data_IF_866864944294
#
_entry.id   IF_866864944294
#
_cell.length_a   1.000
_cell.length_b   1.000
_cell.length_c   1.000
_cell.angle_alpha   90.00
_cell.angle_beta   90.00
_cell.angle_gamma   90.00
#
_symmetry.space_group_name_H-M   'P 1'
#
loop_
_entity.id
_entity.type
_entity.pdbx_description
1 polymer ?
#
# COMPACT_ATOMS: atom_id res chain seq x y z
N UNK A 1 57.46 -34.50 8.18
CA UNK A 1 57.23 -33.67 8.88
C UNK A 1 55.34 -33.03 7.86
N UNK A 2 54.53 -32.46 8.29
CA UNK A 2 53.47 -32.37 7.65
C UNK A 2 53.23 -30.84 7.55
N UNK A 3 51.99 -30.90 6.77
CA UNK A 3 51.10 -29.43 6.15
C UNK A 3 49.37 -30.31 6.11
N UNK A 4 49.27 -29.56 7.36
CA UNK A 4 47.56 -29.84 6.95
C UNK A 4 46.90 -29.42 5.87
N UNK A 5 46.03 -29.74 5.69
CA UNK A 5 44.75 -29.09 4.82
C UNK A 5 43.80 -29.58 5.58
N UNK A 6 43.00 -28.21 5.84
CA UNK A 6 41.45 -28.54 6.96
C UNK A 6 40.67 -28.49 5.75
N UNK A 7 39.49 -29.35 6.14
CA UNK A 7 38.92 -30.10 5.27
C UNK A 7 36.89 -28.94 6.26
N UNK A 8 36.63 -28.07 6.09
CA UNK A 8 35.34 -27.91 6.37
C UNK A 8 34.26 -28.46 5.44
N UNK A 9 33.22 -29.00 6.53
CA UNK A 9 32.09 -29.14 5.85
C UNK A 9 31.22 -28.39 5.48
N UNK A 10 30.86 -28.00 3.94
CA UNK A 10 29.71 -27.45 3.85
C UNK A 10 28.03 -27.73 4.10
N UNK A 11 27.53 -26.70 4.59
CA UNK A 11 25.99 -26.84 4.82
C UNK A 11 24.71 -26.88 3.80
N UNK A 12 25.00 -27.62 2.84
CA UNK A 12 23.65 -27.61 1.84
C UNK A 12 22.24 -26.99 2.40
N UNK A 13 21.80 -26.13 3.04
CA UNK A 13 20.34 -26.01 2.81
C UNK A 13 19.42 -25.91 1.80
N UNK A 14 18.45 -27.45 2.29
CA UNK A 14 17.80 -27.61 0.59
C UNK A 14 16.32 -27.00 1.01
N UNK A 15 16.21 -25.68 0.66
CA UNK A 15 14.76 -24.89 0.54
C UNK A 15 13.68 -25.82 -0.20
N UNK A 16 12.99 -26.36 -0.09
CA UNK A 16 12.13 -27.11 -1.12
C UNK A 16 10.40 -26.50 -0.87
N UNK A 17 10.40 -25.72 -2.00
CA UNK A 17 9.29 -24.91 -2.48
C UNK A 17 8.13 -26.35 -2.26
N UNK A 18 7.15 -25.90 -1.46
CA UNK A 18 5.64 -26.45 -1.51
C UNK A 18 4.90 -25.79 -1.40
N UNK A 19 4.20 -25.41 -2.85
CA UNK A 19 3.02 -25.00 -3.40
C UNK A 19 1.64 -25.37 -2.46
N UNK A 20 0.69 -24.60 -2.18
CA UNK A 20 -1.00 -25.38 -1.84
C UNK A 20 -1.69 -23.59 -1.81
N UNK A 21 -2.35 -23.55 -2.82
CA UNK A 21 -3.56 -22.49 -2.48
C UNK A 21 -4.65 -23.26 -3.42
N UNK A 22 -5.05 -24.10 -2.75
CA UNK A 22 -6.66 -24.81 -3.56
C UNK A 22 -7.92 -23.94 -2.91
N UNK A 23 -8.46 -23.00 -3.56
CA UNK A 23 -9.47 -22.41 -3.01
C UNK A 23 -10.42 -23.43 -2.69
N UNK A 24 -11.29 -23.21 -1.51
CA UNK A 24 -12.50 -23.63 -1.21
C UNK A 24 -13.72 -22.84 -1.35
N UNK A 25 -14.79 -22.56 -2.19
CA UNK A 25 -15.90 -21.70 -2.81
C UNK A 25 -16.72 -22.36 -1.35
N UNK A 26 -17.22 -21.61 -0.24
CA UNK A 26 -18.46 -21.50 0.12
C UNK A 26 -18.93 -20.76 -0.31
N UNK A 27 -20.45 -21.29 -1.07
CA UNK A 27 -21.71 -20.73 -1.69
C UNK A 27 -22.62 -20.73 -0.69
N UNK A 28 -23.11 -19.70 -0.13
CA UNK A 28 -24.34 -19.49 0.79
C UNK A 28 -25.15 -18.46 -0.19
N UNK A 29 -26.23 -19.58 -0.29
CA UNK A 29 -27.45 -19.04 -1.29
C UNK A 29 -28.39 -18.65 -0.15
N UNK A 30 -28.76 -17.54 -0.16
CA UNK A 30 -30.35 -16.99 0.20
C UNK A 30 -31.43 -16.74 -0.16
N UNK A 31 -33.13 -17.16 0.03
CA UNK A 31 -33.40 -17.83 -0.92
C UNK A 31 -34.57 -16.16 -0.94
N UNK A 32 -34.73 -15.45 -2.23
CA UNK A 32 -35.53 -14.71 -2.58
C UNK A 32 -36.90 -15.07 -1.99
N UNK A 33 -37.84 -14.61 -1.67
CA UNK A 33 -39.52 -14.46 -1.35
C UNK A 33 -40.11 -13.41 -2.69
N UNK A 34 -41.13 -14.34 -3.71
CA UNK A 34 -41.87 -13.26 -4.33
C UNK A 34 -42.77 -12.81 -3.34
N UNK A 35 -43.54 -11.51 -3.72
CA UNK A 35 -44.17 -11.04 -3.55
C UNK A 35 -45.44 -10.09 -4.86
N UNK A 36 -46.37 -10.01 -5.90
CA UNK A 36 -46.77 -9.87 -6.36
C UNK A 36 -47.53 -8.51 -6.06
N UNK A 37 -48.17 -7.94 -7.07
CA UNK A 37 -49.03 -7.00 -7.76
C UNK A 37 -49.52 -6.10 -6.42
N UNK A 38 -50.29 -5.08 -7.10
CA UNK A 38 -51.47 -4.31 -7.26
C UNK A 38 -51.88 -2.68 -7.65
N UNK A 39 -51.57 -2.96 -9.07
CA UNK A 39 -52.21 -1.98 -10.20
C UNK A 39 -52.89 -0.35 -8.97
N UNK A 40 -52.80 0.64 -9.67
CA UNK A 40 -53.86 1.43 -10.21
C UNK A 40 -53.11 2.47 -11.59
N UNK A 41 -53.62 2.60 -11.95
CA UNK A 41 -53.87 3.86 -13.68
C UNK A 41 -53.99 5.28 -13.30
N UNK A 42 -53.42 5.89 -13.76
CA UNK A 42 -54.53 6.76 -14.47
C UNK A 42 -53.13 7.42 -15.73
N UNK A 43 -54.07 7.49 -17.07
CA UNK A 43 -53.72 7.90 -18.36
C UNK A 43 -53.41 9.42 -17.93
N UNK A 44 -53.39 10.02 -19.29
CA UNK A 44 -53.46 10.46 -20.46
C UNK A 44 -53.17 11.73 -21.16
N UNK A 45 -52.65 11.66 -22.53
CA UNK A 45 -52.60 12.38 -23.23
C UNK A 45 -51.48 13.56 -23.66
N UNK A 46 -51.05 14.45 -24.80
CA UNK A 46 -50.96 13.72 -26.09
C UNK A 46 -49.45 14.72 -26.42
N UNK A 47 -49.67 14.17 -27.65
CA UNK A 47 -47.96 14.52 -28.76
C UNK A 47 -49.20 15.56 -29.16
N UNK A 48 -48.48 16.71 -29.83
CA UNK A 48 -48.11 16.73 -31.71
C UNK A 48 -46.63 18.10 -31.49
N UNK A 49 -45.95 16.97 -33.16
CA UNK A 49 -45.04 17.66 -33.65
C UNK A 49 -44.97 18.91 -34.46
N UNK A 50 -44.56 20.18 -34.57
CA UNK A 50 -43.63 20.21 -36.11
C UNK A 50 -42.72 21.98 -35.75
N UNK A 51 -41.48 21.33 -36.66
CA UNK A 51 -40.82 22.16 -37.32
C UNK A 51 -41.00 23.57 -37.44
N UNK A 52 -39.90 24.36 -37.24
CA UNK A 52 -39.54 25.78 -38.18
C UNK A 52 -38.14 25.94 -37.76
N UNK A 53 -36.99 26.02 -38.68
CA UNK A 53 -35.79 26.85 -38.63
C UNK A 53 -35.91 28.36 -38.73
N UNK A 54 -35.23 29.59 -38.60
CA UNK A 54 -34.54 30.81 -39.08
C UNK A 54 -33.95 31.66 -38.26
N UNK A 55 -32.81 32.20 -38.42
CA UNK A 55 -32.12 33.07 -38.13
C UNK A 55 -32.00 33.83 -36.25
N UNK A 56 -31.36 34.61 -36.35
CA UNK A 56 -30.22 35.22 -36.66
C UNK A 56 -29.24 35.97 -35.56
N UNK A 57 -28.18 36.25 -35.54
CA UNK A 57 -26.91 36.88 -34.84
C UNK A 57 -27.51 38.48 -34.79
N UNK A 58 -27.38 39.11 -33.49
CA UNK A 58 -26.90 40.50 -33.61
C UNK A 58 -25.84 41.34 -32.92
N UNK A 59 -25.44 41.63 -34.36
CA UNK A 59 -23.85 42.76 -34.33
C UNK A 59 -24.68 43.77 -33.30
N UNK A 60 -23.46 44.53 -32.63
CA UNK A 60 -23.05 45.74 -31.84
C UNK A 60 -23.53 47.20 -32.89
N UNK A 61 -23.97 47.73 -32.10
CA UNK A 61 -23.55 49.15 -32.68
C UNK A 61 -24.00 49.94 -31.43
N UNK A 62 -23.82 51.59 -31.60
CA UNK A 62 -22.23 52.03 -30.85
C UNK A 62 -22.85 53.26 -29.59
N UNK A 63 -22.01 53.24 -28.77
CA UNK A 63 -21.51 55.21 -28.07
C UNK A 63 -20.30 55.70 -28.10
N UNK A 64 -20.71 56.74 -28.78
CA UNK A 64 -19.08 57.54 -29.57
C UNK A 64 -19.30 58.71 -28.25
N UNK A 65 -17.50 59.00 -26.92
CA UNK A 65 -17.36 60.07 -27.82
C UNK A 65 -16.36 60.36 -26.62
N UNK A 66 -14.90 60.59 -26.99
CA UNK A 66 -14.28 61.74 -26.85
C UNK A 66 -13.45 61.65 -24.82
N UNK A 67 -12.09 60.88 -25.06
CA UNK A 67 -11.00 61.62 -23.85
C UNK A 67 -9.79 61.65 -24.36
N UNK A 68 -9.05 62.64 -24.79
CA UNK A 68 -7.41 62.94 -25.10
C UNK A 68 -6.45 61.74 -24.85
N UNK A 69 -5.82 62.02 -26.03
CA UNK A 69 -4.63 61.05 -26.28
C UNK A 69 -3.32 61.96 -25.02
N UNK A 70 -3.00 61.03 -24.26
CA UNK A 70 -1.67 61.42 -23.84
C UNK A 70 -0.99 60.37 -23.80
N UNK A 71 0.14 61.17 -24.05
CA UNK A 71 1.56 60.67 -24.64
C UNK A 71 2.29 59.36 -23.53
N UNK A 72 2.88 58.42 -23.98
CA UNK A 72 3.50 57.42 -23.23
C UNK A 72 4.98 57.81 -23.15
N UNK A 73 4.95 57.72 -21.56
CA UNK A 73 6.87 58.33 -21.42
C UNK A 73 7.32 57.14 -21.40
N UNK A 74 8.91 57.30 -22.08
CA UNK A 74 9.63 56.44 -22.13
C UNK A 74 10.13 56.60 -20.51
N UNK A 75 10.26 54.88 -19.72
CA UNK A 75 11.07 55.02 -18.46
C UNK A 75 12.12 54.61 -18.39
N UNK A 76 13.72 55.90 -17.93
CA UNK A 76 14.39 55.96 -17.57
C UNK A 76 14.90 55.89 -16.08
N UNK A 77 15.34 55.28 -15.66
CA UNK A 77 16.17 54.23 -14.26
C UNK A 77 15.60 54.04 -12.84
N UNK A 78 15.73 53.19 -12.05
CA UNK A 78 16.65 52.67 -11.40
C UNK A 78 16.18 51.27 -10.67
N UNK A 79 17.08 50.22 -11.15
CA UNK A 79 16.27 48.70 -10.39
C UNK A 79 16.45 48.93 -8.95
N UNK A 80 15.73 48.30 -8.03
CA UNK A 80 15.43 47.65 -7.32
C UNK A 80 13.86 47.18 -6.40
N UNK A 81 13.75 46.12 -6.70
CA UNK A 81 13.11 45.15 -5.57
C UNK A 81 13.32 43.77 -6.10
N UNK A 82 14.41 43.05 -6.26
CA UNK A 82 14.80 41.71 -5.73
C UNK A 82 15.47 41.15 -5.07
N UNK A 83 16.15 42.09 -4.05
CA UNK A 83 17.16 42.32 -3.52
C UNK A 83 17.14 42.38 -1.64
N UNK A 84 16.40 41.77 -1.35
CA UNK A 84 16.16 41.38 -0.06
C UNK A 84 15.66 40.48 0.25
N UNK A 85 16.33 39.11 0.04
CA UNK A 85 16.00 37.85 1.60
C UNK A 85 17.66 37.32 1.34
N UNK A 86 18.37 37.90 2.52
CA UNK A 86 18.93 37.19 3.52
C UNK A 86 20.07 36.52 3.33
N UNK A 87 21.68 36.42 3.58
CA UNK A 87 22.01 36.00 3.45
C UNK A 87 21.62 34.14 3.69
N UNK A 88 21.67 33.06 2.76
CA UNK A 88 21.20 31.85 2.95
C UNK A 88 21.82 31.74 1.59
N UNK A 89 22.95 30.28 1.98
CA UNK A 89 23.72 30.20 1.26
C UNK A 89 23.38 29.68 -0.38
N UNK A 90 24.04 30.13 -1.45
CA UNK A 90 23.51 29.53 -2.84
C UNK A 90 22.97 27.97 -3.13
N UNK A 91 21.70 28.44 -3.04
CA UNK A 91 20.69 27.03 -3.43
C UNK A 91 21.55 26.02 -4.23
N UNK A 92 21.60 25.00 -3.90
CA UNK A 92 22.54 23.84 -4.88
C UNK A 92 21.96 23.92 -6.60
N UNK A 93 20.94 24.51 -6.79
CA UNK A 93 19.73 24.87 -8.29
C UNK A 93 20.86 26.42 -9.14
N UNK A 94 20.82 27.12 -7.81
CA UNK A 94 21.88 28.41 -8.27
C UNK A 94 22.76 28.20 -9.08
N UNK A 95 23.87 27.62 -8.13
CA UNK A 95 25.32 26.96 -8.73
C UNK A 95 25.05 26.30 -9.94
N UNK A 96 24.18 25.18 -10.02
CA UNK A 96 23.99 24.34 -11.51
C UNK A 96 23.40 25.36 -12.40
N UNK A 97 22.87 26.27 -12.45
CA UNK A 97 22.44 27.33 -12.97
C UNK A 97 23.56 28.21 -13.76
N UNK A 98 24.30 28.98 -12.79
CA UNK A 98 25.26 29.57 -13.37
C UNK A 98 26.27 28.85 -13.91
N UNK A 99 26.56 27.48 -13.59
CA UNK A 99 27.71 26.93 -14.22
C UNK A 99 27.21 26.85 -15.68
N UNK A 100 26.13 26.19 -15.97
CA UNK A 100 25.59 25.97 -17.04
C UNK A 100 25.40 27.72 -17.95
N UNK A 101 25.39 28.48 -17.27
CA UNK A 101 25.29 29.62 -18.23
C UNK A 101 26.35 30.03 -18.39
N UNK A 102 28.17 29.64 -18.33
CA UNK A 102 28.87 29.36 -18.48
C UNK A 102 29.50 29.71 -20.05
N UNK A 103 29.02 28.24 -20.79
CA UNK A 103 28.83 27.85 -22.01
C UNK A 103 28.50 28.56 -22.88
N UNK A 104 28.47 28.89 -24.45
CA UNK A 104 27.81 29.32 -25.35
C UNK A 104 26.87 28.78 -26.34
N UNK A 105 25.80 29.30 -26.57
CA UNK A 105 25.09 27.97 -27.49
C UNK A 105 26.16 27.89 -28.82
N UNK A 106 25.74 26.87 -29.47
CA UNK A 106 26.50 26.57 -30.56
C UNK A 106 25.64 26.86 -31.69
N UNK A 107 25.66 27.49 -32.75
CA UNK A 107 25.65 27.79 -34.28
C UNK A 107 25.24 26.30 -35.14
N UNK A 108 24.18 26.40 -35.65
CA UNK A 108 23.84 25.09 -36.66
C UNK A 108 25.28 24.42 -37.07
N UNK A 109 25.99 25.15 -37.68
CA UNK A 109 27.19 24.79 -38.28
C UNK A 109 28.20 23.91 -37.30
N UNK A 110 28.10 24.77 -36.41
CA UNK A 110 29.07 24.44 -35.20
C UNK A 110 28.47 23.09 -34.97
N UNK A 111 27.68 22.84 -34.29
CA UNK A 111 26.85 21.52 -34.52
C UNK A 111 26.89 20.28 -35.51
N UNK A 112 27.15 20.75 -36.71
CA UNK A 112 27.31 20.01 -37.47
C UNK A 112 29.14 19.47 -37.74
N UNK A 113 29.58 20.66 -37.05
CA UNK A 113 31.12 20.19 -37.05
C UNK A 113 31.36 19.56 -35.73
N UNK A 114 30.90 19.56 -34.97
CA UNK A 114 30.67 18.79 -33.53
C UNK A 114 30.65 17.37 -33.92
N UNK A 115 29.15 17.26 -34.06
CA UNK A 115 28.62 16.10 -34.09
C UNK A 115 29.56 15.20 -35.53
N UNK A 116 30.00 15.62 -36.35
CA UNK A 116 31.46 14.56 -37.31
C UNK A 116 32.55 14.25 -36.17
N UNK A 117 33.06 14.87 -35.76
CA UNK A 117 33.95 14.97 -34.77
C UNK A 117 33.95 13.55 -33.57
N UNK A 118 32.55 14.11 -32.92
CA UNK A 118 31.75 12.98 -31.84
C UNK A 118 32.13 11.83 -32.53
N UNK A 119 31.08 11.29 -34.23
CA UNK A 119 31.37 10.58 -35.11
C UNK A 119 32.70 9.19 -34.91
N UNK A 120 33.96 10.25 -35.01
CA UNK A 120 34.79 10.02 -34.76
C UNK A 120 35.61 9.99 -33.35
N UNK A 121 34.37 9.48 -32.44
CA UNK A 121 35.27 8.99 -31.19
C UNK A 121 35.95 10.57 -30.11
N UNK A 122 35.63 11.49 -30.97
CA UNK A 122 36.26 12.93 -29.55
C UNK A 122 35.19 13.18 -28.89
N UNK A 123 35.76 12.60 -27.72
CA UNK A 123 35.08 12.58 -26.15
C UNK A 123 35.27 14.69 -25.78
N UNK A 124 35.86 15.36 -26.28
CA UNK A 124 35.85 16.90 -25.74
C UNK A 124 35.17 17.23 -26.96
N UNK A 125 34.73 17.16 -27.92
CA UNK A 125 33.71 17.14 -28.85
C UNK A 125 32.38 16.97 -27.92
N UNK A 126 32.46 15.96 -27.57
CA UNK A 126 31.14 15.31 -26.83
C UNK A 126 30.59 15.88 -25.73
N UNK A 127 31.76 16.50 -24.88
CA UNK A 127 31.39 17.26 -23.66
C UNK A 127 30.94 19.11 -23.41
N UNK A 128 31.43 19.32 -25.15
CA UNK A 128 31.27 20.69 -25.53
C UNK A 128 30.29 20.54 -26.04
N UNK A 129 29.27 19.54 -26.83
CA UNK A 129 28.34 19.75 -27.15
C UNK A 129 26.83 19.38 -26.07
N UNK A 130 27.44 18.65 -25.33
CA UNK A 130 26.39 18.69 -23.98
C UNK A 130 26.57 19.79 -23.27
N UNK A 131 27.42 20.19 -22.90
CA UNK A 131 27.73 21.59 -22.08
C UNK A 131 26.99 22.45 -22.71
N UNK A 132 26.95 23.13 -23.89
CA UNK A 132 26.19 24.04 -24.76
C UNK A 132 24.94 23.89 -24.54
N UNK A 133 24.22 22.41 -24.30
CA UNK A 133 22.66 21.99 -25.00
C UNK A 133 21.81 22.15 -23.28
N UNK A 134 22.81 21.41 -22.00
CA UNK A 134 22.36 21.40 -20.76
C UNK A 134 21.08 22.48 -20.52
N UNK A 135 21.30 24.00 -20.94
CA UNK A 135 19.85 24.95 -21.21
C UNK A 135 18.26 24.74 -21.52
N UNK A 136 18.67 23.37 -22.63
CA UNK A 136 17.44 22.86 -23.36
C UNK A 136 16.85 21.53 -22.18
N UNK A 137 17.49 21.17 -21.47
CA UNK A 137 16.87 20.01 -20.44
C UNK A 137 16.18 20.79 -19.11
N UNK A 138 17.06 21.86 -18.85
CA UNK A 138 16.56 22.68 -17.77
C UNK A 138 14.72 22.91 -18.09
N UNK A 139 15.12 23.77 -19.36
CA UNK A 139 13.62 24.10 -19.95
C UNK A 139 12.76 23.21 -20.28
N UNK A 140 12.96 21.83 -20.88
CA UNK A 140 12.25 20.92 -21.02
C UNK A 140 11.75 20.29 -19.07
N UNK A 141 12.32 20.06 -18.43
CA UNK A 141 12.50 19.60 -17.11
C UNK A 141 11.41 20.52 -16.40
N UNK A 142 11.68 21.44 -16.59
CA UNK A 142 10.65 22.91 -16.07
C UNK A 142 9.25 22.28 -16.04
N UNK A 143 9.49 21.85 -17.28
CA UNK A 143 7.40 21.54 -17.42
C UNK A 143 7.07 20.33 -16.95
N UNK A 144 7.77 19.82 -16.15
CA UNK A 144 7.62 18.28 -15.31
C UNK A 144 7.36 18.55 -13.91
N UNK A 145 7.86 19.93 -13.19
CA UNK A 145 8.17 20.12 -12.07
C UNK A 145 6.70 19.87 -11.27
N UNK A 146 6.62 19.76 -9.96
CA UNK A 146 5.88 18.64 -8.99
C UNK A 146 4.86 17.89 -9.28
N UNK A 147 5.59 16.94 -10.51
CA UNK A 147 5.21 15.67 -10.69
C UNK A 147 5.25 14.65 -9.76
N UNK A 148 6.45 14.72 -8.92
CA UNK A 148 6.59 13.94 -7.43
C UNK A 148 8.30 13.42 -7.18
N UNK A 149 8.90 14.14 -8.18
CA UNK A 149 10.36 14.34 -8.34
C UNK A 149 10.97 15.70 -8.16
N UNK A 150 12.07 16.04 -7.34
CA UNK A 150 12.47 17.35 -7.38
C UNK A 150 13.20 18.02 -8.24
N UNK A 151 13.35 18.63 -8.98
CA UNK A 151 13.48 19.68 -9.65
C UNK A 151 14.74 19.39 -10.25
N UNK A 152 15.90 18.95 -9.69
CA UNK A 152 17.12 19.04 -9.62
C UNK A 152 17.48 17.60 -10.20
N UNK A 153 16.37 16.66 -9.57
CA UNK A 153 16.56 14.83 -10.08
C UNK A 153 15.62 14.92 -11.66
N UNK A 154 15.23 15.55 -11.85
CA UNK A 154 14.38 15.92 -13.69
C UNK A 154 15.27 16.20 -14.15
N UNK A 155 16.01 17.21 -13.86
CA UNK A 155 17.11 17.54 -14.82
C UNK A 155 18.24 16.61 -15.02
N UNK A 156 18.81 16.07 -13.71
CA UNK A 156 19.57 15.01 -14.07
C UNK A 156 19.16 13.55 -14.61
N UNK A 157 18.04 13.18 -14.76
CA UNK A 157 17.77 12.17 -15.42
C UNK A 157 17.38 12.71 -17.12
N UNK A 158 16.87 14.57 -17.61
CA UNK A 158 17.10 14.61 -18.58
C UNK A 158 18.77 14.93 -19.46
N UNK A 159 19.54 15.16 -18.61
CA UNK A 159 20.70 15.22 -19.14
C UNK A 159 21.38 14.08 -19.17
N UNK A 160 20.91 12.66 -18.99
CA UNK A 160 20.86 11.06 -19.23
C UNK A 160 20.42 11.30 -20.41
N UNK A 161 18.96 10.95 -21.24
CA UNK A 161 18.58 11.66 -22.19
C UNK A 161 19.50 12.11 -23.07
N UNK A 162 19.76 13.54 -22.86
CA UNK A 162 20.16 14.59 -23.63
C UNK A 162 21.77 13.91 -24.11
N UNK A 163 22.75 12.78 -23.13
CA UNK A 163 24.01 12.22 -24.13
C UNK A 163 23.26 10.90 -24.54
N UNK A 164 22.52 10.44 -24.14
CA UNK A 164 21.51 9.43 -25.20
C UNK A 164 21.65 9.66 -26.51
N UNK A 165 20.66 11.01 -26.65
CA UNK A 165 20.63 11.83 -28.12
C UNK A 165 21.87 12.00 -28.61
N UNK A 166 22.88 12.93 -27.96
CA UNK A 166 24.20 13.00 -28.71
C UNK A 166 24.87 11.88 -29.05
N UNK A 167 24.88 10.64 -28.63
CA UNK A 167 25.37 9.22 -28.81
C UNK A 167 24.97 8.79 -30.51
N UNK A 168 23.52 9.50 -30.25
CA UNK A 168 22.92 8.86 -31.73
C UNK A 168 22.58 9.94 -32.42
N UNK A 169 22.96 10.79 -32.94
CA UNK A 169 22.50 12.22 -33.24
C UNK A 169 23.26 11.83 -34.75
N UNK A 170 22.75 11.77 -36.01
CA UNK A 170 22.64 11.82 -37.38
C UNK A 170 22.64 13.25 -38.14
N UNK A 171 23.92 14.24 -38.24
CA UNK A 171 23.78 15.29 -38.80
C UNK A 171 23.20 15.26 -40.59
N UNK A 172 23.26 14.41 -41.02
CA UNK A 172 23.08 13.96 -42.57
C UNK A 172 21.50 13.96 -42.78
N UNK A 173 20.63 13.52 -41.84
CA UNK A 173 19.02 13.93 -41.57
C UNK A 173 18.75 14.98 -41.83
N UNK A 174 19.13 16.31 -41.60
CA UNK A 174 18.85 17.90 -41.80
C UNK A 174 18.21 18.60 -41.10
N UNK A 175 18.37 17.58 -39.43
CA UNK A 175 16.78 18.62 -38.52
C UNK A 175 18.58 18.51 -37.24
N UNK A 176 17.65 19.58 -36.87
CA UNK A 176 18.39 20.92 -35.17
C UNK A 176 18.82 19.28 -34.37
N UNK A 177 19.71 19.57 -33.84
CA UNK A 177 20.00 18.40 -32.32
C UNK A 177 18.56 18.94 -31.33
N UNK A 178 18.62 20.18 -31.50
CA UNK A 178 17.35 20.33 -29.66
C UNK A 178 16.10 20.08 -30.87
N UNK A 179 15.48 19.51 -31.82
CA UNK A 179 14.52 18.98 -32.04
C UNK A 179 14.89 17.32 -32.02
N UNK A 180 15.49 16.45 -32.26
CA UNK A 180 16.14 15.16 -31.62
C UNK A 180 16.32 15.26 -30.06
N UNK A 181 16.67 15.91 -29.61
CA UNK A 181 17.16 15.91 -28.18
C UNK A 181 16.44 16.07 -27.29
N UNK A 182 15.13 16.92 -27.30
CA UNK A 182 13.70 17.02 -27.34
C UNK A 182 13.12 16.45 -26.58
N UNK A 183 13.18 14.86 -27.92
CA UNK A 183 11.84 13.59 -27.54
C UNK A 183 12.92 12.68 -26.60
N UNK A 184 14.40 12.65 -26.58
CA UNK A 184 15.33 11.81 -25.63
C UNK A 184 15.15 12.22 -24.00
N UNK A 185 15.18 13.63 -23.85
CA UNK A 185 14.86 14.29 -22.98
C UNK A 185 13.87 13.93 -22.30
N UNK A 186 12.84 14.40 -22.88
CA UNK A 186 11.20 13.83 -22.38
C UNK A 186 10.65 12.62 -22.41
N UNK A 187 11.63 11.53 -23.05
CA UNK A 187 11.79 10.23 -22.58
C UNK A 187 12.22 9.99 -21.82
N UNK A 188 13.32 10.18 -21.41
CA UNK A 188 14.24 10.08 -20.04
C UNK A 188 13.59 10.58 -18.99
N UNK A 189 12.92 11.83 -19.35
CA UNK A 189 11.98 12.37 -17.79
C UNK A 189 10.98 11.13 -17.37
N UNK A 190 10.35 11.18 -18.36
CA UNK A 190 8.87 10.51 -18.11
C UNK A 190 9.28 8.97 -17.28
N UNK A 191 10.12 8.27 -18.36
CA UNK A 191 10.63 7.45 -18.05
C UNK A 191 11.31 7.04 -16.27
N UNK A 192 11.89 8.20 -15.75
CA UNK A 192 12.43 7.96 -13.94
C UNK A 192 11.21 8.86 -13.75
N UNK A 193 10.14 9.50 -14.03
CA UNK A 193 8.81 9.59 -13.54
C UNK A 193 8.09 8.27 -13.36
N UNK A 194 7.89 7.64 -14.28
CA UNK A 194 7.29 6.33 -13.73
C UNK A 194 8.17 5.52 -13.13
N UNK A 195 9.06 5.48 -12.87
CA UNK A 195 9.85 4.56 -12.00
C UNK A 195 10.21 4.91 -10.52
N UNK A 196 10.30 6.12 -10.19
CA UNK A 196 11.04 6.93 -9.11
C UNK A 196 9.97 8.04 -8.35
N UNK A 197 8.97 8.47 -9.23
CA UNK A 197 7.68 9.67 -8.44
C UNK A 197 7.34 8.96 -7.13
N UNK A 198 6.72 7.28 -6.87
CA UNK A 198 6.17 6.94 -6.13
C UNK A 198 6.75 6.04 -5.31
N UNK A 199 6.07 6.17 -3.94
CA UNK A 199 7.12 5.77 -2.93
C UNK A 199 7.35 4.49 -3.24
N UNK A 200 5.70 3.27 -3.37
CA UNK A 200 5.34 2.40 -4.06
C UNK A 200 5.36 2.14 -5.52
N UNK A 201 6.77 1.54 -5.83
CA UNK A 201 6.74 1.64 -7.18
C UNK A 201 5.38 0.83 -8.25
N UNK A 202 5.12 1.71 -9.27
CA UNK A 202 4.20 0.92 -10.34
C UNK A 202 4.39 0.65 -11.37
N UNK A 203 4.44 -0.53 -12.35
CA UNK A 203 4.40 -0.16 -13.64
C UNK A 203 4.18 0.54 -14.18
N UNK A 204 4.67 0.96 -15.51
CA UNK A 204 5.10 2.42 -16.55
C UNK A 204 3.44 2.42 -17.03
N UNK A 205 2.84 1.14 -17.51
CA UNK A 205 1.44 1.37 -18.20
C UNK A 205 0.52 1.50 -17.35
N UNK A 206 0.68 1.61 -16.08
CA UNK A 206 -0.65 1.78 -14.75
C UNK A 206 -0.33 3.64 -14.69
N UNK A 207 0.86 3.99 -15.14
CA UNK A 207 1.15 5.73 -14.65
C UNK A 207 0.62 6.03 -15.85
N UNK A 208 0.94 5.54 -17.01
CA UNK A 208 0.41 6.46 -18.72
C UNK A 208 -1.45 6.47 -18.40
N UNK A 209 -1.89 5.34 -17.83
CA UNK A 209 -3.64 5.37 -17.20
C UNK A 209 -4.19 6.11 -16.29
N UNK A 210 -3.10 6.45 -14.92
CA UNK A 210 -3.04 7.44 -14.17
C UNK A 210 -3.03 8.75 -14.69
N UNK A 211 -2.00 9.11 -15.38
CA UNK A 211 -1.81 10.37 -16.17
C UNK A 211 -2.54 11.04 -16.90
N UNK A 212 -3.23 9.84 -18.12
CA UNK A 212 -4.10 10.16 -18.81
C UNK A 212 -5.86 10.38 -17.89
N UNK A 213 -5.68 9.84 -17.30
CA UNK A 213 -7.43 9.88 -15.72
C UNK A 213 -7.25 11.37 -15.44
N UNK A 214 -6.06 11.60 -14.92
CA UNK A 214 -5.78 13.20 -14.13
C UNK A 214 -5.99 14.13 -14.96
N UNK A 215 -5.76 14.10 -16.44
CA UNK A 215 -5.32 15.32 -17.79
C UNK A 215 -7.16 15.11 -17.85
N UNK A 216 -7.88 14.13 -18.23
CA UNK A 216 -9.18 14.58 -18.58
C UNK A 216 -9.70 14.97 -17.42
N UNK A 217 -9.81 14.27 -16.14
CA UNK A 217 -10.36 15.34 -15.22
C UNK A 217 -9.97 16.45 -14.98
N UNK A 218 -8.55 16.80 -15.31
CA UNK A 218 -8.55 18.55 -15.03
C UNK A 218 -9.21 19.51 -16.21
N UNK A 219 -8.77 19.22 -17.33
CA UNK A 219 -9.82 19.45 -18.65
C UNK A 219 -11.59 19.19 -18.31
N UNK A 220 -12.18 18.24 -17.95
CA UNK A 220 -13.35 18.69 -17.08
C UNK A 220 -13.84 19.28 -16.15
N UNK A 221 -13.12 19.04 -15.49
CA UNK A 221 -13.19 20.37 -13.95
C UNK A 221 -13.28 21.82 -14.80
N UNK A 222 -12.03 21.93 -15.83
CA UNK A 222 -12.34 23.47 -16.52
C UNK A 222 -13.41 23.73 -17.09
N UNK A 223 -14.06 22.43 -17.97
CA UNK A 223 -15.30 22.50 -18.22
C UNK A 223 -16.47 23.15 -17.79
N UNK A 224 -16.81 21.77 -16.72
CA UNK A 224 -18.06 22.19 -16.21
C UNK A 224 -19.00 22.79 -14.57
N UNK A 225 -16.77 23.11 -14.35
CA UNK A 225 -16.44 23.77 -13.38
C UNK A 225 -17.07 23.01 -11.69
N UNK A 226 -17.24 21.46 -11.91
CA UNK A 226 -17.55 21.04 -11.10
C UNK A 226 -17.04 19.29 -10.93
N UNK A 227 -16.97 18.91 -10.22
CA UNK A 227 -15.95 17.32 -9.81
C UNK A 227 -16.39 16.26 -11.14
N UNK A 228 -15.57 15.56 -11.49
CA UNK A 228 -16.72 14.47 -12.45
C UNK A 228 -16.83 13.39 -11.69
N UNK A 229 -18.01 12.54 -12.40
CA UNK A 229 -18.87 11.14 -11.31
C UNK A 229 -17.25 10.45 -12.25
N UNK A 230 -17.14 9.18 -11.39
CA UNK A 230 -16.51 7.45 -12.00
C UNK A 230 -17.41 7.55 -13.16
N UNK A 231 -18.70 7.19 -13.39
CA UNK A 231 -19.41 7.13 -14.30
C UNK A 231 -19.12 8.04 -15.45
N UNK A 232 -18.57 9.21 -15.58
CA UNK A 232 -18.46 9.94 -16.56
C UNK A 232 -17.34 9.95 -16.87
N UNK A 233 -15.99 9.37 -16.05
CA UNK A 233 -14.67 9.38 -16.59
C UNK A 233 -14.89 7.97 -17.07
N UNK A 234 -15.35 6.90 -16.64
CA UNK A 234 -15.33 5.23 -17.26
C UNK A 234 -15.50 5.34 -18.56
N UNK A 235 -16.95 6.01 -18.78
CA UNK A 235 -17.68 6.28 -20.09
C UNK A 235 -16.10 7.27 -21.34
N UNK A 236 -15.86 8.65 -20.77
CA UNK A 236 -14.71 8.88 -21.79
C UNK A 236 -13.51 8.18 -21.65
N UNK A 237 -13.15 7.54 -20.72
CA UNK A 237 -11.60 6.20 -20.62
C UNK A 237 -12.18 5.10 -21.96
N UNK A 238 -13.14 5.04 -21.60
CA UNK A 238 -13.64 3.32 -22.50
C UNK A 238 -12.93 2.04 -21.19
N UNK A 239 -13.09 2.37 -20.05
CA UNK A 239 -13.27 1.70 -19.17
C UNK A 239 -13.89 1.32 -17.85
N UNK A 240 -14.35 -0.11 -17.64
CA UNK A 240 -15.05 -0.19 -16.80
C UNK A 240 -15.15 0.75 -15.65
N UNK A 241 -16.01 0.88 -14.70
CA UNK A 241 -15.92 1.91 -13.22
C UNK A 241 -15.40 1.10 -12.31
N UNK A 242 -15.23 -0.22 -12.04
CA UNK A 242 -14.18 -0.74 -11.30
C UNK A 242 -12.63 -0.56 -11.34
N UNK A 243 -12.40 -0.60 -12.90
CA UNK A 243 -11.01 -0.41 -13.30
C UNK A 243 -10.81 1.30 -12.77
N UNK A 244 -11.65 2.20 -12.93
CA UNK A 244 -11.59 3.83 -12.60
C UNK A 244 -10.99 3.57 -11.31
N UNK A 245 -12.16 3.62 -10.76
CA UNK A 245 -12.52 3.07 -8.68
C UNK A 245 -10.65 2.98 -8.58
N UNK A 246 -10.21 1.93 -8.86
CA UNK A 246 -9.11 1.16 -8.57
C UNK A 246 -7.78 2.03 -9.34
N UNK A 247 -7.79 2.64 -10.41
CA UNK A 247 -6.70 3.54 -10.86
C UNK A 247 -6.79 4.51 -9.86
N UNK A 248 -8.33 5.31 -9.61
CA UNK A 248 -7.96 5.97 -8.31
C UNK A 248 -7.46 5.75 -7.19
N UNK A 249 -7.91 4.86 -6.40
CA UNK A 249 -7.09 4.07 -5.14
C UNK A 249 -5.45 3.94 -5.18
N UNK A 250 -5.10 3.35 -6.69
CA UNK A 250 -4.05 3.11 -6.59
C UNK A 250 -3.37 4.86 -6.72
N UNK A 251 -3.96 6.05 -7.54
CA UNK A 251 -3.24 7.03 -7.51
C UNK A 251 -3.15 7.73 -5.86
N UNK A 252 -3.71 7.74 -4.87
CA UNK A 252 -2.97 8.42 -3.94
C UNK A 252 -2.23 8.08 -3.20
N UNK A 253 -1.04 8.89 -2.86
CA UNK A 253 0.06 9.13 -2.29
C UNK A 253 -0.17 8.73 -1.09
N UNK A 254 0.78 8.04 -0.64
CA UNK A 254 1.28 7.31 1.24
C UNK A 254 0.88 8.77 2.00
N UNK A 255 0.75 8.73 2.91
CA UNK A 255 0.59 9.91 4.04
C UNK A 255 2.04 9.54 5.24
N UNK A 256 2.72 10.73 5.46
CA UNK A 256 3.94 10.45 6.50
C UNK A 256 3.20 10.16 7.77
N UNK A 257 3.89 8.95 8.42
CA UNK A 257 3.63 9.03 10.02
C UNK A 257 4.01 10.14 10.73
N UNK A 258 5.03 10.23 10.15
CA UNK A 258 5.58 11.72 11.47
C UNK A 258 4.74 12.73 10.78
N UNK A 259 3.61 12.69 9.80
CA UNK A 259 2.77 13.92 9.50
C UNK A 259 1.94 14.37 11.54
N UNK A 260 2.05 15.53 11.73
CA UNK A 260 1.74 15.87 13.19
C UNK A 260 -0.02 16.29 12.14
N UNK A 261 -0.66 16.11 13.31
CA UNK A 261 -2.43 15.85 13.58
C UNK A 261 -2.88 16.31 14.67
N UNK A 262 -3.55 17.57 14.22
CA UNK A 262 -4.44 18.26 15.01
C UNK A 262 -3.82 19.87 15.41
N UNK A 263 -4.61 20.60 16.73
CA UNK A 263 -4.32 21.48 16.54
C UNK A 263 -2.88 21.68 17.37
N UNK A 264 -3.42 20.80 18.53
CA UNK A 264 -1.82 21.00 19.37
C UNK A 264 -0.90 20.10 18.68
N UNK A 265 0.52 20.75 18.28
CA UNK A 265 1.47 20.32 17.43
C UNK A 265 2.40 19.17 18.10
N UNK A 266 1.81 18.69 19.16
CA UNK A 266 2.52 17.44 19.84
C UNK A 266 2.71 16.15 19.46
N UNK A 267 1.54 15.23 18.62
CA UNK A 267 0.33 14.38 18.11
C UNK A 267 0.79 13.85 16.76
N UNK A 268 1.88 12.82 16.45
CA UNK A 268 2.06 12.59 15.01
C UNK A 268 1.15 11.43 14.74
N UNK A 269 1.00 11.30 13.43
CA UNK A 269 -0.09 10.80 12.84
C UNK A 269 0.48 8.84 13.50
N UNK A 270 1.97 8.82 13.57
CA UNK A 270 1.66 7.25 14.03
C UNK A 270 1.38 7.25 15.43
N UNK A 271 1.76 8.10 15.71
CA UNK A 271 1.25 7.18 17.62
C UNK A 271 0.00 7.50 17.61
N UNK A 272 -1.02 7.72 16.69
CA UNK A 272 -2.50 7.43 16.58
C UNK A 272 -2.33 6.09 16.52
N UNK A 273 -1.71 5.40 15.34
CA UNK A 273 -2.37 3.82 14.96
C UNK A 273 -2.04 2.75 15.98
N UNK A 274 -2.74 1.98 16.37
CA UNK A 274 -2.75 0.84 17.07
C UNK A 274 -1.98 -0.37 16.28
N UNK A 275 -0.83 -1.30 16.94
CA UNK A 275 -0.47 -2.29 16.21
C UNK A 275 -1.64 -3.56 16.63
N UNK A 276 -1.88 -4.20 15.84
CA UNK A 276 -3.27 -5.39 15.83
C UNK A 276 -2.12 -6.68 15.68
N UNK A 277 -1.09 -6.66 15.69
CA UNK A 277 -0.82 -8.25 15.60
C UNK A 277 -0.21 -8.05 17.45
N UNK A 278 0.27 -7.56 18.24
CA UNK A 278 -0.35 -7.53 19.41
C UNK A 278 -0.89 -8.48 20.20
N UNK A 279 -0.90 -8.99 20.78
CA UNK A 279 -1.32 -9.67 21.85
C UNK A 279 -1.87 -8.96 23.04
N UNK A 280 -3.11 -8.85 23.03
CA UNK A 280 -3.72 -8.00 24.45
C UNK A 280 -3.47 -9.09 25.70
N UNK A 281 -3.23 -8.41 26.97
CA UNK A 281 -2.96 -9.05 27.85
C UNK A 281 -4.06 -9.88 27.95
N UNK A 282 -4.95 -9.48 27.99
CA UNK A 282 -6.53 -10.44 28.14
C UNK A 282 -6.20 -11.91 27.10
N UNK A 283 -5.93 -11.18 26.03
CA UNK A 283 -5.51 -12.84 24.72
C UNK A 283 -4.59 -14.03 25.36
N UNK A 284 -3.40 -12.92 26.22
CA UNK A 284 -2.44 -14.17 26.57
C UNK A 284 -2.75 -14.89 27.60
N UNK A 285 -3.95 -14.21 28.51
CA UNK A 285 -4.60 -14.87 29.95
C UNK A 285 -5.17 -16.22 29.24
N UNK A 286 -6.07 -15.53 28.14
CA UNK A 286 -6.91 -16.60 27.74
C UNK A 286 -6.26 -17.72 27.04
N UNK A 287 -5.38 -17.69 25.95
CA UNK A 287 -4.30 -18.69 25.39
C UNK A 287 -3.39 -19.55 26.50
N UNK A 288 -3.26 -18.80 27.52
CA UNK A 288 -2.61 -19.28 28.96
C UNK A 288 -3.63 -19.85 29.50
N UNK A 289 -4.81 -19.90 29.63
CA UNK A 289 -6.23 -20.29 30.65
C UNK A 289 -6.54 -21.59 30.04
N UNK A 290 -6.17 -21.37 28.39
CA UNK A 290 -7.05 -22.42 27.48
C UNK A 290 -5.99 -23.53 27.39
N UNK A 291 -4.39 -23.63 27.53
CA UNK A 291 -3.60 -24.50 27.87
C UNK A 291 -3.72 -24.80 28.79
N UNK A 292 -3.68 -24.86 30.31
CA UNK A 292 -3.85 -24.77 31.30
C UNK A 292 -5.23 -25.60 31.67
N UNK A 293 -6.47 -25.55 31.03
CA UNK A 293 -7.36 -25.87 30.72
C UNK A 293 -7.48 -27.66 30.15
N UNK A 294 -6.28 -27.62 28.93
CA UNK A 294 -6.57 -28.87 28.28
C UNK A 294 -6.10 -29.54 28.81
N UNK A 295 -4.68 -29.51 29.43
CA UNK A 295 -3.54 -30.06 30.37
C UNK A 295 -4.68 -30.78 31.74
N UNK A 296 -5.32 -30.06 31.99
CA UNK A 296 -6.11 -30.31 33.10
C UNK A 296 -7.31 -31.61 33.03
N UNK A 297 -7.81 -31.88 31.62
CA UNK A 297 -8.53 -32.22 30.66
C UNK A 297 -7.77 -33.69 30.46
N UNK A 298 -6.87 -33.30 29.64
CA UNK A 298 -5.90 -34.45 29.46
C UNK A 298 -5.44 -35.52 30.87
N UNK A 299 -5.22 -35.02 31.70
CA UNK A 299 -4.83 -35.83 32.92
C UNK A 299 -6.23 -36.67 33.28
N UNK A 300 -7.36 -36.02 33.19
CA UNK A 300 -8.69 -36.57 33.58
C UNK A 300 -8.71 -37.68 32.50
N UNK A 301 -8.59 -37.88 31.72
CA UNK A 301 -8.47 -39.00 30.66
C UNK A 301 -7.41 -40.33 30.70
N UNK A 302 -7.82 -41.18 30.43
CA UNK A 302 -6.91 -42.83 30.37
C UNK A 302 -5.53 -42.18 29.77
N UNK A 303 -4.70 -43.08 30.12
CA UNK A 303 -2.99 -42.52 30.19
C UNK A 303 -2.81 -42.93 28.43
N UNK A 304 -3.38 -43.71 27.96
CA UNK A 304 -3.13 -44.38 26.49
C UNK A 304 -4.05 -43.24 25.31
N UNK A 305 -5.36 -43.05 25.36
CA UNK A 305 -6.01 -41.81 25.03
C UNK A 305 -5.44 -40.89 25.17
N UNK A 306 -5.06 -39.82 26.12
CA UNK A 306 -3.66 -38.78 26.54
C UNK A 306 -3.01 -38.68 25.17
N UNK A 307 -1.91 -40.35 25.33
CA UNK A 307 -1.26 -39.97 24.92
C UNK A 307 -0.95 -39.90 22.83
N UNK A 308 -1.91 -40.76 22.52
CA UNK A 308 -2.98 -40.83 21.03
C UNK A 308 -3.03 -39.03 20.63
N UNK A 309 -4.22 -38.10 21.19
CA UNK A 309 -3.93 -36.97 21.44
C UNK A 309 -2.93 -36.17 21.11
N UNK A 310 -1.95 -36.18 22.36
CA UNK A 310 -0.55 -34.90 22.70
C UNK A 310 0.17 -35.99 21.28
N UNK A 311 0.09 -36.94 20.84
CA UNK A 311 0.81 -37.62 19.95
C UNK A 311 0.39 -36.85 18.50
N UNK A 312 -0.65 -36.82 18.20
CA UNK A 312 -1.51 -36.48 16.70
C UNK A 312 -1.99 -34.80 16.95
N UNK A 313 -1.51 -33.99 17.93
CA UNK A 313 -2.03 -32.57 17.88
C UNK A 313 -0.85 -31.99 18.31
N UNK A 314 0.34 -32.24 18.92
CA UNK A 314 2.03 -32.09 18.93
C UNK A 314 1.64 -31.09 20.15
N UNK A 315 0.58 -31.74 21.41
CA UNK A 315 0.48 -30.91 22.14
C UNK A 315 1.93 -30.49 23.71
N UNK A 316 2.87 -31.66 23.56
CA UNK A 316 3.99 -31.35 24.18
C UNK A 316 5.23 -31.15 23.11
N UNK A 317 4.91 -29.92 22.31
CA UNK A 317 5.88 -29.35 21.67
C UNK A 317 6.74 -30.31 20.64
N UNK A 318 5.80 -31.27 20.43
CA UNK A 318 6.23 -31.85 19.33
C UNK A 318 5.36 -31.91 18.22
N UNK A 319 6.03 -32.21 17.03
CA UNK A 319 5.15 -31.97 15.77
C UNK A 319 3.77 -33.00 15.55
N UNK A 320 2.61 -32.62 14.74
CA UNK A 320 1.57 -33.61 14.86
C UNK A 320 1.64 -35.31 13.91
N UNK A 321 1.69 -35.67 14.41
CA UNK A 321 1.95 -36.85 13.87
C UNK A 321 0.78 -37.47 13.21
N UNK A 322 1.09 -38.03 11.92
CA UNK A 322 0.17 -38.92 11.26
C UNK A 322 -0.79 -39.85 11.55
N UNK A 323 -2.31 -40.31 11.48
CA UNK A 323 -2.60 -41.41 12.07
C UNK A 323 -2.22 -42.93 11.99
N UNK A 324 -0.96 -42.73 10.64
CA UNK A 324 -0.29 -43.73 10.26
C UNK A 324 0.83 -44.04 11.44
N UNK A 325 1.58 -43.31 11.51
CA UNK A 325 2.64 -42.88 12.54
C UNK A 325 2.36 -42.60 13.80
N UNK A 326 1.18 -42.43 14.63
CA UNK A 326 0.59 -42.95 15.78
C UNK A 326 0.22 -44.76 15.70
N UNK A 327 -0.15 -44.40 14.84
CA UNK A 327 -0.64 -46.37 14.92
C UNK A 327 0.67 -47.27 15.02
N UNK A 328 1.76 -46.97 14.22
CA UNK A 328 2.61 -47.51 14.39
C UNK A 328 3.42 -47.44 15.38
N UNK A 329 3.28 -45.89 16.46
CA UNK A 329 4.09 -45.78 17.85
C UNK A 329 3.43 -46.41 18.92
N UNK A 330 2.19 -46.89 18.53
CA UNK A 330 1.00 -47.50 19.88
C UNK A 330 0.40 -49.03 19.34
N UNK A 331 1.28 -49.83 18.17
CA UNK A 331 0.91 -50.90 18.01
C UNK A 331 -0.09 -51.19 17.62
N UNK A 332 -1.10 -50.13 16.57
CA UNK A 332 -2.19 -50.28 16.35
C UNK A 332 -2.69 -49.44 14.94
N UNK A 333 -3.49 -50.41 14.05
CA UNK A 333 -3.67 -49.72 13.15
C UNK A 333 -4.60 -48.85 12.48
N UNK A 334 -4.15 -48.12 11.65
CA UNK A 334 -4.27 -46.53 11.76
C UNK A 334 -6.02 -46.33 11.59
N UNK A 335 -6.91 -47.08 11.41
CA UNK A 335 -8.23 -46.72 11.34
C UNK A 335 -8.81 -47.38 13.17
N UNK A 336 -8.08 -47.68 13.71
CA UNK A 336 -8.30 -47.83 14.68
C UNK A 336 -8.06 -46.55 15.54
N UNK A 337 -6.83 -45.98 15.56
CA UNK A 337 -6.37 -44.56 15.72
C UNK A 337 -7.82 -43.54 15.56
N UNK A 338 -8.15 -43.87 14.22
CA UNK A 338 -9.08 -42.98 13.97
C UNK A 338 -10.34 -42.91 14.80
N UNK A 339 -10.69 -44.07 15.06
CA UNK A 339 -11.79 -44.51 16.32
C UNK A 339 -12.19 -44.45 17.18
N UNK A 340 -10.61 -44.78 17.99
CA UNK A 340 -10.37 -44.05 19.06
C UNK A 340 -9.99 -42.04 19.34
N UNK A 341 -9.60 -41.56 18.42
CA UNK A 341 -9.46 -40.02 18.06
C UNK A 341 -10.84 -39.65 18.26
N UNK A 342 -11.58 -40.38 17.21
CA UNK A 342 -13.57 -39.58 17.49
C UNK A 342 -14.04 -39.68 18.78
N UNK A 343 -13.68 -41.18 19.64
CA UNK A 343 -14.25 -41.35 21.14
C UNK A 343 -13.93 -40.09 21.81
N UNK A 344 -11.97 -40.34 21.43
CA UNK A 344 -11.69 -39.39 22.77
C UNK A 344 -12.10 -37.77 22.62
N UNK A 345 -12.33 -37.33 21.52
CA UNK A 345 -12.99 -35.76 21.36
C UNK A 345 -13.97 -35.53 21.62
N UNK A 346 -15.19 -36.99 21.67
CA UNK A 346 -16.28 -36.78 22.08
C UNK A 346 -16.66 -36.69 23.29
N UNK A 347 -15.74 -37.61 24.24
CA UNK A 347 -15.52 -37.06 25.73
C UNK A 347 -14.52 -35.99 26.21
N UNK A 348 -13.65 -35.42 25.53
CA UNK A 348 -13.09 -34.40 25.86
C UNK A 348 -14.21 -33.09 25.65
N UNK A 349 -15.18 -33.10 24.67
CA UNK A 349 -16.47 -32.32 24.69
C UNK A 349 -17.22 -32.14 25.59
N UNK A 350 -17.57 -33.81 25.76
CA UNK A 350 -18.62 -34.00 27.27
C UNK A 350 -18.12 -32.94 28.65
N UNK A 351 -16.82 -32.97 28.50
CA UNK A 351 -16.32 -32.79 30.00
C UNK A 351 -16.00 -31.33 29.85
N UNK A 352 -15.75 -31.10 28.76
CA UNK A 352 -15.87 -29.49 28.59
C UNK A 352 -16.99 -28.68 28.88
N UNK A 353 -18.40 -29.72 28.15
CA UNK A 353 -19.70 -29.11 28.22
C UNK A 353 -20.14 -29.09 30.22
N UNK A 354 -19.99 -30.45 30.41
CA UNK A 354 -19.92 -30.30 32.33
C UNK A 354 -18.69 -29.07 32.70
N UNK A 355 -17.89 -28.55 31.99
CA UNK A 355 -17.47 -27.78 32.57
C UNK A 355 -17.63 -26.08 32.55
N UNK A 356 -18.35 -26.04 31.42
CA UNK A 356 -19.28 -24.82 30.53
C UNK A 356 -20.56 -24.28 31.52
N UNK A 357 -21.06 -25.39 31.70
CA UNK A 357 -22.25 -25.35 32.70
C UNK A 357 -22.13 -24.36 33.38
N UNK A 358 -22.77 -23.27 33.18
CA UNK A 358 -22.81 -22.35 34.53
C UNK A 358 -24.00 -23.29 35.48
N UNK A 359 -23.20 -22.92 36.77
CA UNK A 359 -23.72 -23.59 37.82
C UNK A 359 -24.96 -22.96 38.00
N UNK A 360 -26.04 -23.92 38.80
CA UNK A 360 -27.30 -23.37 39.17
C UNK A 360 -27.57 -22.94 40.37
N UNK A 361 -28.67 -22.16 40.26
CA UNK A 361 -28.40 -21.60 42.00
C UNK A 361 -28.39 -22.48 43.06
N UNK A 362 -29.29 -23.77 42.64
CA UNK A 362 -29.49 -24.70 44.12
C UNK A 362 -28.32 -26.00 43.90
N UNK A 363 -27.90 -26.23 42.87
CA UNK A 363 -25.96 -26.17 43.31
C UNK A 363 -24.92 -25.44 43.89
N UNK A 364 -25.07 -24.65 43.95
CA UNK A 364 -24.33 -23.02 44.68
C UNK A 364 -24.76 -23.57 45.73
N UNK A 365 -26.27 -23.69 46.55
CA UNK A 365 -26.69 -23.84 47.70
C UNK A 365 -25.72 -24.98 48.40
N UNK A 366 -26.31 -25.89 47.51
CA UNK A 366 -25.86 -27.40 48.09
C UNK A 366 -24.24 -27.31 48.26
N UNK A 367 -23.61 -27.19 47.60
CA UNK A 367 -22.21 -26.68 47.95
C UNK A 367 -21.62 -25.63 48.86
N UNK A 368 -22.47 -25.01 48.94
CA UNK A 368 -22.35 -23.96 50.40
C UNK A 368 -22.57 -24.82 51.26
N UNK A 369 -23.43 -25.82 51.58
CA UNK A 369 -23.75 -26.39 52.74
C UNK A 369 -23.14 -27.46 52.93
N UNK A 370 -22.55 -28.39 51.89
CA UNK A 370 -21.65 -29.01 51.98
C UNK A 370 -20.01 -28.32 52.70
N UNK A 371 -19.62 -27.59 51.95
CA UNK A 371 -18.45 -26.78 52.42
C UNK A 371 -18.21 -26.81 54.03
N UNK A 372 -19.65 -25.80 54.58
CA UNK A 372 -20.01 -25.76 55.52
C UNK A 372 -19.73 -26.83 56.22
N UNK A 373 -20.74 -27.93 56.00
CA UNK A 373 -20.51 -29.18 57.03
C UNK A 373 -19.05 -29.56 57.04
N UNK A 374 -18.49 -29.31 56.27
CA UNK A 374 -16.99 -29.82 55.85
C UNK A 374 -15.79 -29.49 56.30
N UNK A 375 -16.42 -27.64 56.50
CA UNK A 375 -15.54 -26.97 57.75
C UNK A 375 -15.91 -27.04 58.97
N UNK A 376 -17.14 -27.15 59.68
CA UNK A 376 -17.30 -28.00 61.36
C UNK A 376 -17.07 -28.96 61.45
N UNK A 377 -16.75 -29.95 60.03
CA UNK A 377 -16.10 -30.97 60.64
C UNK A 377 -14.66 -31.12 60.78
N UNK A 378 -13.96 -29.97 60.02
CA UNK A 378 -12.49 -29.99 60.33
C UNK A 378 -12.22 -29.33 61.38
N UNK A 379 -12.84 -28.09 61.77
CA UNK A 379 -13.02 -27.62 63.15
C UNK A 379 -13.33 -28.64 64.76
N UNK A 380 -14.05 -29.28 64.35
CA UNK A 380 -14.71 -30.41 65.30
C UNK A 380 -13.47 -31.33 65.62
N UNK A 381 -12.90 -31.74 64.39
CA UNK A 381 -11.26 -32.94 64.17
C UNK A 381 -10.09 -32.14 65.02
N UNK A 382 -10.08 -30.93 64.70
CA UNK A 382 -8.95 -29.67 64.96
C UNK A 382 -9.01 -29.51 66.82
N UNK A 383 -10.47 -29.32 67.30
CA UNK A 383 -10.68 -29.29 68.50
C UNK A 383 -10.80 -30.97 69.54
N UNK A 384 -11.28 -31.92 68.73
CA UNK A 384 -10.59 -32.92 69.72
C UNK A 384 -9.38 -33.89 69.65
N UNK A 385 -8.60 -32.80 68.40
CA UNK A 385 -7.15 -33.09 69.03
C UNK A 385 -6.28 -32.20 70.02
N UNK A 386 -6.64 -31.05 69.94
CA UNK A 386 -6.50 -30.06 71.32
C UNK A 386 -6.79 -30.64 72.61
N UNK A 387 -8.05 -31.33 72.89
CA UNK A 387 -7.93 -31.57 73.93
C UNK A 387 -7.38 -33.15 74.34
N UNK A 388 -6.89 -33.95 73.00
CA UNK A 388 -6.18 -35.08 73.29
C UNK A 388 -4.99 -34.65 73.59
N UNK A 389 -4.41 -33.43 73.40
CA UNK A 389 -3.47 -33.00 73.62
C UNK A 389 -3.16 -32.06 75.25
N UNK A 390 -4.37 -32.01 75.37
CA UNK A 390 -4.09 -31.17 76.41
C UNK A 390 -4.54 -31.97 78.18
N UNK A 391 -5.13 -33.48 77.39
CA UNK A 391 -5.47 -34.79 78.99
C UNK A 391 -4.19 -35.19 78.72
N UNK A 392 -2.71 -34.88 78.42
CA UNK A 392 -1.42 -35.63 77.78
C UNK A 392 -0.54 -35.02 78.49
N UNK A 393 -0.39 -33.62 79.15
CA UNK A 393 -0.35 -32.39 79.82
C UNK A 393 -0.71 -32.35 81.04
#
# INVERSE_FOLDING_TARGET
MPVKKISTPVRQNKTSTLSRSSKVSTVSKSPKASLASRSTKVSTVSKTSKSSSISKSPKISPISKSRKVSTIPKPTKKPNQLDELTFSEKTPLKLYLNDIGKYPLLSAKEELALAKRIQKGDKKAKEQMINSNLRLVVRIAQDYNNYGLPLLDLISEGNIGLIKAIERFEPTRGGKLSTYAAWWIKQSIKRALANQSKTIRLPVHLIEKISRLRRIENEMKDKHKRDITNEELADMLNLPINKVAHLKAISIRPASLNTIVGQDDNTELGELIGDDNIETPSDKLLNRTQVIDIKRILKSLDHRDAQIIIMRFGLDDQRCKTLEEVGEALGITRERVRQLQYIILKNIKNILLDQERQRTQDEIKVESIERRRAQTINEFILNQQQFKNNEIN
#
